data_IF_136911824902
#
_entry.id   IF_136911824902
#
_cell.length_a   1.000
_cell.length_b   1.000
_cell.length_c   1.000
_cell.angle_alpha   90.00
_cell.angle_beta   90.00
_cell.angle_gamma   90.00
#
_symmetry.space_group_name_H-M   'P 1'
#
loop_
_entity.id
_entity.type
_entity.pdbx_description
1 polymer ?
#
# COMPACT_ATOMS: atom_id res chain seq x y z
N UNK A 1 -45.01 -47.65 56.64
CA UNK A 1 -43.73 -48.05 57.25
C UNK A 1 -42.26 -47.72 56.58
N UNK A 2 -41.63 -47.17 57.22
CA UNK A 2 -39.88 -47.17 56.76
C UNK A 2 -39.36 -46.59 55.73
N UNK A 3 -38.98 -45.27 54.89
CA UNK A 3 -37.92 -44.54 55.90
C UNK A 3 -36.95 -45.27 55.21
N UNK A 4 -36.48 -44.73 54.42
CA UNK A 4 -34.85 -44.46 54.99
C UNK A 4 -34.51 -43.76 53.71
N UNK A 5 -33.85 -41.86 53.73
CA UNK A 5 -33.08 -41.29 53.59
C UNK A 5 -31.47 -41.80 53.60
N UNK A 6 -30.93 -41.68 52.42
CA UNK A 6 -29.52 -41.45 52.37
C UNK A 6 -28.96 -40.16 51.41
N UNK A 7 -28.39 -38.96 51.89
CA UNK A 7 -27.72 -38.41 51.26
C UNK A 7 -26.22 -38.96 50.41
N UNK A 8 -25.73 -39.18 49.46
CA UNK A 8 -24.80 -38.95 49.27
C UNK A 8 -24.39 -37.68 48.08
N UNK A 9 -23.54 -36.79 48.35
CA UNK A 9 -22.16 -35.71 48.20
C UNK A 9 -22.29 -35.69 46.86
N UNK A 10 -22.14 -34.21 46.61
CA UNK A 10 -21.77 -32.96 46.15
C UNK A 10 -20.16 -33.38 45.63
N UNK A 11 -19.81 -33.72 44.51
CA UNK A 11 -18.35 -34.03 44.13
C UNK A 11 -18.33 -32.90 42.90
N UNK A 12 -18.20 -31.57 43.52
CA UNK A 12 -17.84 -30.84 42.01
C UNK A 12 -16.66 -31.04 42.01
N UNK A 13 -16.12 -31.40 40.69
CA UNK A 13 -15.27 -31.60 39.83
C UNK A 13 -14.99 -30.02 39.27
N UNK A 14 -14.21 -29.23 39.43
CA UNK A 14 -13.52 -28.17 39.10
C UNK A 14 -12.91 -28.37 37.65
N UNK A 15 -13.28 -28.67 36.57
CA UNK A 15 -12.38 -28.78 35.36
C UNK A 15 -11.89 -27.30 35.22
N UNK A 16 -10.67 -26.52 35.69
CA UNK A 16 -10.08 -25.45 35.35
C UNK A 16 -10.16 -25.59 33.69
N UNK A 17 -10.42 -24.29 32.78
CA UNK A 17 -9.87 -24.17 31.49
C UNK A 17 -8.78 -23.99 31.02
N UNK A 18 -7.86 -24.72 30.46
CA UNK A 18 -6.33 -24.69 29.76
C UNK A 18 -6.54 -23.55 29.27
N UNK A 19 -6.53 -22.67 29.38
CA UNK A 19 -5.85 -21.32 28.69
C UNK A 19 -4.77 -21.52 27.57
N UNK A 20 -4.91 -22.08 26.27
CA UNK A 20 -3.95 -22.40 25.17
C UNK A 20 -3.44 -20.99 24.95
N UNK A 21 -2.61 -20.53 25.40
CA UNK A 21 -2.14 -19.18 24.55
C UNK A 21 -2.22 -19.09 23.53
N UNK A 22 -2.87 -18.33 22.81
CA UNK A 22 -2.61 -17.91 21.30
C UNK A 22 -1.39 -16.95 21.36
N UNK A 23 -0.52 -18.17 20.24
CA UNK A 23 0.70 -17.80 20.08
C UNK A 23 0.42 -16.46 18.77
N UNK A 24 0.84 -15.52 19.38
CA UNK A 24 0.11 -13.82 18.16
C UNK A 24 1.39 -13.97 17.14
N UNK A 25 1.31 -15.15 16.14
CA UNK A 25 1.90 -15.22 14.79
C UNK A 25 1.10 -13.84 14.09
N UNK A 26 1.53 -12.67 14.59
CA UNK A 26 1.42 -11.50 13.93
C UNK A 26 2.66 -11.05 12.55
N UNK A 27 2.82 -12.26 12.14
CA UNK A 27 3.91 -11.58 10.97
C UNK A 27 3.76 -12.73 9.55
N UNK A 28 3.70 -11.34 8.68
CA UNK A 28 3.64 -11.92 7.39
C UNK A 28 1.95 -11.79 6.50
N UNK A 29 0.72 -11.46 7.53
CA UNK A 29 -0.50 -11.05 6.98
C UNK A 29 -0.35 -9.84 6.04
N UNK A 30 -0.41 -9.82 4.65
CA UNK A 30 -0.56 -8.91 3.59
C UNK A 30 -1.54 -7.92 4.18
N UNK A 31 -1.52 -6.27 4.29
CA UNK A 31 -1.94 -5.52 4.89
C UNK A 31 -3.90 -5.85 3.71
N UNK A 32 -4.53 -6.12 5.02
CA UNK A 32 -5.91 -5.95 4.45
C UNK A 32 -6.15 -4.70 3.93
N UNK A 33 -7.08 -4.53 2.76
CA UNK A 33 -7.25 -3.81 1.93
C UNK A 33 -8.36 -2.75 2.77
N UNK A 34 -8.12 -1.52 2.49
CA UNK A 34 -9.46 -0.82 3.28
C UNK A 34 -10.86 -1.05 2.91
N UNK A 35 -11.48 -1.65 4.09
CA UNK A 35 -13.18 -2.32 3.23
C UNK A 35 -13.85 -1.26 3.00
N UNK A 36 -14.11 -1.42 1.86
CA UNK A 36 -15.41 -1.00 0.75
C UNK A 36 -15.15 -0.14 0.04
N UNK A 37 -13.76 0.25 -0.54
CA UNK A 37 -13.70 0.64 -2.19
C UNK A 37 -13.02 -0.28 -2.87
N UNK A 38 -13.67 -0.03 -3.91
CA UNK A 38 -12.30 -0.78 -5.19
C UNK A 38 -11.63 -1.05 -5.46
N UNK A 39 -10.15 -1.06 -5.91
CA UNK A 39 -9.28 -0.50 -5.91
C UNK A 39 -8.95 0.13 -7.30
N UNK A 40 -8.88 1.46 -7.51
CA UNK A 40 -8.70 2.78 -7.94
C UNK A 40 -7.79 2.56 -9.15
N UNK A 41 -7.39 2.14 -10.52
CA UNK A 41 -5.94 2.55 -10.92
C UNK A 41 -6.36 3.79 -12.27
N UNK A 42 -5.86 4.82 -11.84
CA UNK A 42 -6.10 5.93 -12.89
C UNK A 42 -4.72 6.42 -13.53
N UNK A 43 -4.78 6.81 -14.88
CA UNK A 43 -3.83 7.83 -15.79
C UNK A 43 -4.68 9.07 -15.24
N UNK A 44 -3.53 10.38 -14.63
CA UNK A 44 -3.86 11.65 -14.79
C UNK A 44 -2.97 12.54 -15.13
N UNK A 45 -3.69 13.54 -15.99
CA UNK A 45 -2.76 14.50 -16.37
C UNK A 45 -1.91 15.43 -15.53
N UNK A 46 -0.71 15.89 -16.05
CA UNK A 46 0.39 16.79 -15.27
C UNK A 46 -0.43 17.88 -14.32
N UNK A 47 -1.30 18.70 -14.59
CA UNK A 47 -2.36 19.62 -14.03
C UNK A 47 -3.22 18.74 -12.93
N UNK A 48 -3.69 17.74 -13.02
CA UNK A 48 -4.06 16.51 -12.10
C UNK A 48 -3.89 16.29 -11.13
N UNK A 49 -2.40 15.92 -11.53
CA UNK A 49 -1.86 14.98 -10.56
C UNK A 49 -1.11 16.01 -9.66
N UNK A 50 -0.73 17.33 -10.36
CA UNK A 50 -0.44 18.85 -9.15
C UNK A 50 -1.61 18.97 -8.12
N UNK A 51 -2.91 18.63 -8.85
CA UNK A 51 -3.81 19.18 -7.82
C UNK A 51 -4.25 17.77 -6.89
N UNK A 52 -3.98 16.74 -7.12
CA UNK A 52 -4.13 15.69 -6.19
C UNK A 52 -2.69 15.77 -4.78
N UNK A 53 -1.91 16.17 -5.72
CA UNK A 53 -0.21 16.24 -4.78
C UNK A 53 -0.93 17.35 -3.30
N UNK A 54 -1.63 18.55 -3.99
CA UNK A 54 -1.89 19.65 -3.01
C UNK A 54 -2.90 19.50 -1.89
N UNK A 55 -3.74 18.73 -2.43
CA UNK A 55 -5.03 18.14 -1.78
C UNK A 55 -4.92 17.04 -0.86
N UNK A 56 -3.69 16.36 -1.15
CA UNK A 56 -3.75 14.73 -0.50
C UNK A 56 -2.11 14.88 0.52
N UNK A 57 -2.20 14.97 1.70
CA UNK A 57 -0.90 14.88 2.11
C UNK A 57 -0.76 13.38 3.00
N UNK A 58 -1.48 12.61 2.15
CA UNK A 58 -1.60 11.42 2.56
C UNK A 58 -1.23 10.68 1.45
N UNK A 59 -0.94 10.99 0.31
CA UNK A 59 -0.38 10.54 -1.37
C UNK A 59 1.17 10.49 -1.23
N UNK A 60 1.56 9.54 -1.60
CA UNK A 60 2.94 8.99 -1.82
C UNK A 60 3.49 9.16 -3.48
N UNK A 61 4.13 9.96 -3.29
CA UNK A 61 4.80 10.32 -4.84
C UNK A 61 6.09 8.86 -4.69
N UNK A 62 5.93 8.04 -5.70
CA UNK A 62 7.26 6.69 -6.50
C UNK A 62 7.65 7.44 -7.76
N UNK A 63 8.84 7.80 -7.51
CA UNK A 63 9.70 8.03 -9.14
C UNK A 63 10.20 6.54 -9.70
N UNK A 64 9.75 5.56 -10.47
CA UNK A 64 9.74 4.48 -10.64
C UNK A 64 11.31 4.64 -11.80
N UNK A 65 11.96 5.85 -12.17
CA UNK A 65 12.71 6.14 -12.94
C UNK A 65 14.05 5.32 -12.35
N UNK A 66 15.28 4.93 -13.11
CA UNK A 66 16.59 4.61 -12.46
C UNK A 66 17.25 5.91 -11.68
N UNK A 67 18.13 5.60 -11.17
CA UNK A 67 18.83 6.80 -10.12
C UNK A 67 19.42 7.96 -10.86
N UNK A 68 19.90 7.22 -12.45
CA UNK A 68 20.86 8.16 -13.40
C UNK A 68 20.14 9.05 -14.03
N UNK A 69 18.48 8.70 -14.09
CA UNK A 69 17.32 9.45 -14.31
C UNK A 69 16.96 10.57 -13.73
N UNK A 70 17.68 10.54 -12.37
CA UNK A 70 17.29 11.83 -11.37
C UNK A 70 17.80 12.89 -11.48
N UNK A 71 19.16 13.06 -11.91
CA UNK A 71 19.73 13.77 -12.45
C UNK A 71 19.11 15.49 -13.45
N UNK A 72 18.16 14.89 -14.16
CA UNK A 72 17.26 15.76 -14.74
C UNK A 72 16.14 16.26 -14.07
N UNK A 73 16.57 16.47 -12.50
CA UNK A 73 15.42 16.63 -11.45
C UNK A 73 14.17 15.41 -10.98
N UNK A 74 13.71 15.70 -10.05
CA UNK A 74 12.57 15.04 -9.46
C UNK A 74 11.16 16.17 -9.26
N UNK A 75 10.06 15.22 -8.93
CA UNK A 75 8.47 15.74 -8.55
C UNK A 75 9.42 15.62 -6.65
N UNK A 76 8.98 16.99 -6.66
CA UNK A 76 9.17 17.50 -4.73
C UNK A 76 8.48 16.66 -4.11
N UNK A 77 9.19 15.86 -3.34
CA UNK A 77 8.62 14.61 -2.00
C UNK A 77 8.33 13.28 -2.74
N UNK A 78 8.81 13.20 -4.16
CA UNK A 78 8.80 11.71 -4.50
C UNK A 78 10.12 11.04 -4.12
N UNK A 79 9.82 9.66 -3.79
CA UNK A 79 10.82 8.88 -3.50
C UNK A 79 11.11 7.93 -4.68
N UNK A 80 12.53 7.74 -4.40
CA UNK A 80 12.87 6.74 -5.66
C UNK A 80 12.75 5.10 -5.35
N UNK A 81 12.04 4.73 -6.47
CA UNK A 81 11.57 2.99 -6.22
C UNK A 81 11.98 2.70 -7.49
N UNK A 82 12.54 2.20 -7.79
CA UNK A 82 13.37 1.98 -9.47
C UNK A 82 12.78 0.59 -9.87
N UNK A 83 12.18 0.90 -11.31
CA UNK A 83 11.40 0.13 -12.07
C UNK A 83 12.33 -1.81 -11.73
N UNK A 84 13.66 -1.36 -12.27
CA UNK A 84 14.26 -2.92 -12.69
C UNK A 84 14.00 -3.44 -10.65
N UNK A 85 14.39 -2.90 -9.96
CA UNK A 85 14.11 -3.85 -8.52
C UNK A 85 12.32 -3.83 -7.92
N UNK A 86 11.79 -3.19 -8.44
CA UNK A 86 10.31 -3.91 -8.51
C UNK A 86 10.04 -5.06 -9.70
N UNK A 87 10.54 -4.97 -10.28
CA UNK A 87 10.29 -6.26 -11.36
C UNK A 87 11.25 -7.29 -11.03
N UNK A 88 12.46 -7.12 -10.13
CA UNK A 88 12.94 -8.46 -9.56
C UNK A 88 12.63 -8.94 -8.40
N UNK A 89 11.61 -8.37 -7.72
CA UNK A 89 10.84 -8.60 -6.67
C UNK A 89 12.08 -8.45 -5.33
N UNK A 90 12.95 -6.68 -5.62
CA UNK A 90 13.87 -6.86 -4.32
C UNK A 90 13.33 -5.61 -3.74
N UNK A 91 12.18 -4.84 -4.43
CA UNK A 91 12.01 -3.79 -3.60
C UNK A 91 10.18 -3.92 -3.83
N UNK A 92 9.39 -3.49 -3.12
CA UNK A 92 7.76 -3.33 -3.04
C UNK A 92 7.30 -1.96 -3.11
N UNK A 93 6.18 -1.87 -3.28
CA UNK A 93 5.66 -0.07 -3.26
C UNK A 93 5.29 -0.29 -1.88
N UNK A 94 5.07 0.77 -1.11
CA UNK A 94 4.22 1.34 0.18
C UNK A 94 2.80 0.86 0.12
N UNK A 95 2.55 0.18 1.27
CA UNK A 95 1.27 -0.15 1.41
C UNK A 95 0.11 0.93 1.89
N UNK A 96 -1.21 1.01 2.25
CA UNK A 96 -2.09 1.38 3.08
C UNK A 96 -1.92 2.71 2.24
N UNK A 97 -1.37 3.64 1.36
CA UNK A 97 -1.57 5.06 1.10
C UNK A 97 -2.13 5.01 -0.15
N UNK A 98 -2.40 6.01 -0.95
CA UNK A 98 -2.87 6.19 -2.28
C UNK A 98 -1.10 6.63 -2.78
N UNK A 99 -0.75 6.22 -3.79
CA UNK A 99 0.45 6.25 -4.15
C UNK A 99 -0.11 7.37 -6.03
N UNK A 100 0.95 7.86 -5.95
CA UNK A 100 0.96 8.43 -7.26
C UNK A 100 2.72 8.00 -7.88
N UNK A 101 2.44 7.23 -9.35
CA UNK A 101 4.05 6.85 -10.07
C UNK A 101 4.21 7.39 -10.94
N UNK A 102 5.67 7.55 -11.02
CA UNK A 102 6.21 8.70 -12.22
C UNK A 102 7.33 7.83 -12.68
N UNK A 103 7.62 8.30 -13.68
CA UNK A 103 8.44 7.55 -14.84
C UNK A 103 8.61 9.02 -16.15
N UNK A 104 9.75 8.42 -16.79
CA UNK A 104 9.73 9.18 -18.04
C UNK A 104 9.34 9.69 -18.37
N UNK A 105 8.30 9.14 -19.64
CA UNK A 105 6.49 9.36 -20.55
C UNK A 105 6.13 8.77 -19.60
N UNK A 106 5.72 8.10 -18.78
CA UNK A 106 4.31 7.43 -18.48
C UNK A 106 3.88 5.66 -18.49
N UNK A 107 5.04 5.38 -19.69
CA UNK A 107 4.27 3.88 -19.71
C UNK A 107 5.09 2.81 -17.97
N UNK A 108 6.63 3.11 -17.86
CA UNK A 108 6.81 1.81 -17.30
C UNK A 108 5.76 1.78 -15.53
N UNK A 109 5.25 3.71 -15.68
CA UNK A 109 4.95 3.85 -14.11
C UNK A 109 3.07 3.09 -14.46
N UNK A 110 3.03 3.47 -15.49
CA UNK A 110 1.00 2.73 -15.94
C UNK A 110 2.02 1.51 -15.67
N UNK A 111 2.80 0.56 -16.01
CA UNK A 111 2.80 -1.17 -16.17
C UNK A 111 2.91 -1.32 -14.28
N UNK A 112 3.46 -0.70 -13.88
CA UNK A 112 4.29 -1.14 -12.64
C UNK A 112 2.55 -0.66 -11.98
N UNK A 113 1.96 0.65 -12.20
CA UNK A 113 0.21 0.33 -11.32
C UNK A 113 -0.65 -0.84 -12.05
N UNK A 114 -0.80 -1.09 -13.07
CA UNK A 114 -1.37 -1.93 -13.49
C UNK A 114 -1.16 -3.25 -12.77
N UNK A 115 -0.20 -3.73 -12.38
CA UNK A 115 0.60 -5.00 -12.00
C UNK A 115 0.05 -5.06 -10.24
N UNK A 116 0.28 -3.54 -9.55
CA UNK A 116 -0.18 -4.03 -8.20
C UNK A 116 -1.52 -3.11 -7.75
N UNK A 117 -2.27 -2.80 -8.57
CA UNK A 117 -3.85 -2.43 -8.15
C UNK A 117 -4.42 -4.25 -8.09
N UNK A 118 -4.06 -5.12 -9.12
CA UNK A 118 -4.66 -6.35 -9.01
C UNK A 118 -4.21 -6.96 -7.57
N UNK A 119 -3.20 -6.21 -6.96
CA UNK A 119 -2.45 -6.92 -5.81
C UNK A 119 -2.77 -6.48 -4.12
N UNK A 120 -4.17 -5.85 -4.37
CA UNK A 120 -4.55 -5.45 -2.80
C UNK A 120 -3.99 -3.95 -2.34
N UNK A 121 -3.50 -3.16 -4.14
CA UNK A 121 -3.56 -1.32 -3.48
C UNK A 121 -4.92 -1.41 -3.51
N UNK A 122 -5.22 0.40 -2.84
CA UNK A 122 -6.47 0.70 -2.94
C UNK A 122 -6.33 1.59 -4.12
N UNK A 123 -5.51 2.75 -3.82
CA UNK A 123 -5.28 3.93 -5.01
C UNK A 123 -4.22 4.25 -5.71
N UNK A 124 -4.19 3.77 -6.76
CA UNK A 124 -3.15 4.01 -7.30
C UNK A 124 -3.13 4.72 -8.64
N UNK A 125 -2.47 6.03 -8.85
CA UNK A 125 -2.13 7.11 -9.73
C UNK A 125 -1.36 7.03 -10.82
N UNK A 126 -1.24 7.11 -12.09
CA UNK A 126 -0.60 6.95 -13.19
C UNK A 126 0.07 8.60 -13.71
N UNK A 127 1.07 9.22 -13.69
CA UNK A 127 1.53 10.23 -14.13
C UNK A 127 1.47 10.12 -15.92
N UNK A 128 0.21 10.59 -16.47
CA UNK A 128 0.25 10.99 -17.93
C UNK A 128 1.91 11.26 -18.38
N UNK A 129 2.28 10.93 -19.46
CA UNK A 129 3.47 11.40 -20.27
C UNK A 129 4.81 11.39 -19.34
N UNK A 130 4.43 11.07 -17.98
CA UNK A 130 5.36 11.08 -17.07
C UNK A 130 6.03 12.65 -16.63
N UNK A 131 7.45 12.39 -16.57
CA UNK A 131 8.23 13.88 -15.84
C UNK A 131 8.37 14.41 -17.13
N UNK A 132 8.46 14.04 -18.33
CA UNK A 132 8.23 15.06 -19.69
C UNK A 132 7.33 15.89 -19.88
N UNK A 133 5.81 15.33 -19.57
CA UNK A 133 5.13 15.87 -19.38
C UNK A 133 4.63 16.99 -18.20
N UNK A 134 5.35 16.67 -17.27
CA UNK A 134 5.62 17.58 -16.33
C UNK A 134 6.25 19.16 -16.17
N UNK A 135 7.17 18.71 -17.13
CA UNK A 135 8.67 19.68 -17.56
C UNK A 135 7.59 20.35 -18.17
N UNK A 136 6.72 20.08 -19.33
CA UNK A 136 6.45 20.58 -20.56
C UNK A 136 5.03 21.52 -20.04
N UNK A 137 4.57 21.18 -18.82
CA UNK A 137 3.60 21.78 -18.46
C UNK A 137 3.98 23.19 -16.94
N UNK A 138 5.44 23.12 -17.34
CA UNK A 138 6.34 23.92 -16.21
C UNK A 138 5.76 24.08 -14.96
N UNK A 139 5.45 22.78 -14.50
CA UNK A 139 5.60 22.21 -12.77
C UNK A 139 6.76 22.03 -12.67
N UNK A 140 6.93 22.51 -10.90
CA UNK A 140 8.13 22.52 -10.11
C UNK A 140 9.07 21.40 -10.18
N UNK A 141 9.82 21.21 -10.01
CA UNK A 141 10.97 20.10 -10.31
C UNK A 141 12.14 20.92 -8.78
N UNK A 142 12.35 19.46 -8.76
CA UNK A 142 13.71 19.63 -7.12
C UNK A 142 15.14 19.07 -8.12
N UNK A 143 16.18 19.69 -8.21
CA UNK A 143 17.62 18.78 -8.61
C UNK A 143 18.22 18.19 -6.95
N UNK A 144 18.50 16.93 -7.49
CA UNK A 144 19.29 16.48 -6.31
C UNK A 144 20.63 16.23 -6.59
#
# INVERSE_FOLDING_TARGET
MKRYLQACSLLMLLLAPIACGDGNSAENRPPTPNSGQAPVFRTLSPPEAKALIEARKDLVLVDVRSPQELSEGSIPGSQLIPFAELAQGRMTLPTGRPLLLICAVGGRSYAVGQYFSGKGYGEIYNLAGGISAWKAAGLPLQRR
#
